data_IF_978740223120
#
_entry.id   IF_978740223120
#
_cell.length_a   1.000
_cell.length_b   1.000
_cell.length_c   1.000
_cell.angle_alpha   90.00
_cell.angle_beta   90.00
_cell.angle_gamma   90.00
#
_symmetry.space_group_name_H-M   'P 1'
#
loop_
_entity.id
_entity.type
_entity.pdbx_description
1 polymer ?
#
# COMPACT_ATOMS: atom_id res chain seq x y z
N UNK A 1 -50.63 -15.21 5.81
CA UNK A 1 -51.28 -15.95 7.34
C UNK A 1 -50.52 -17.50 7.34
N UNK A 2 -50.06 -17.44 8.25
CA UNK A 2 -49.67 -18.48 8.81
C UNK A 2 -48.25 -18.98 8.57
N UNK A 3 -46.83 -18.75 9.00
CA UNK A 3 -46.45 -19.40 10.47
C UNK A 3 -46.52 -20.67 10.65
N UNK A 4 -45.66 -21.46 10.72
CA UNK A 4 -44.91 -22.34 11.54
C UNK A 4 -43.43 -22.75 11.46
N UNK A 5 -42.79 -21.80 12.29
CA UNK A 5 -42.45 -22.11 13.66
C UNK A 5 -41.18 -23.34 13.42
N UNK A 6 -39.93 -22.90 14.38
CA UNK A 6 -38.74 -23.91 14.54
C UNK A 6 -38.69 -24.05 16.19
N UNK A 7 -37.56 -25.09 15.89
CA UNK A 7 -37.25 -25.48 17.24
C UNK A 7 -35.59 -25.33 17.42
N UNK A 8 -34.62 -24.01 18.35
CA UNK A 8 -34.81 -24.18 19.65
C UNK A 8 -34.89 -25.38 20.41
N UNK A 9 -33.58 -25.71 20.70
CA UNK A 9 -32.58 -25.34 21.61
C UNK A 9 -31.57 -26.29 22.14
N UNK A 10 -30.79 -26.38 23.27
CA UNK A 10 -29.86 -25.78 23.51
C UNK A 10 -28.54 -26.77 23.98
N UNK A 11 -27.05 -26.40 24.59
CA UNK A 11 -26.73 -26.78 26.11
C UNK A 11 -25.37 -26.01 25.53
N UNK A 12 -25.41 -25.04 26.63
CA UNK A 12 -24.61 -24.89 27.71
C UNK A 12 -23.01 -24.97 28.11
N UNK A 13 -22.57 -24.58 28.31
CA UNK A 13 -21.83 -23.81 29.68
C UNK A 13 -20.31 -23.54 29.80
N UNK A 14 -19.59 -22.65 30.16
CA UNK A 14 -19.81 -21.47 31.28
C UNK A 14 -18.67 -20.24 31.27
N UNK A 15 -18.92 -18.95 31.59
CA UNK A 15 -17.98 -18.67 31.62
C UNK A 15 -16.72 -18.03 31.88
N UNK A 16 -15.72 -17.28 32.41
CA UNK A 16 -14.91 -16.03 31.50
C UNK A 16 -13.16 -16.07 31.91
N UNK A 17 -12.79 -15.45 31.10
CA UNK A 17 -11.04 -15.25 31.59
C UNK A 17 -10.84 -14.24 31.22
N UNK A 18 -11.46 -13.17 32.73
CA UNK A 18 -10.53 -11.88 32.57
C UNK A 18 -9.65 -12.17 33.05
N UNK A 19 -8.65 -11.74 32.03
CA UNK A 19 -6.82 -11.94 32.32
C UNK A 19 -6.44 -10.70 32.69
N UNK A 20 -6.53 -10.55 34.02
CA UNK A 20 -6.31 -9.39 34.67
C UNK A 20 -5.85 -10.26 35.50
N UNK A 21 -4.36 -10.37 35.94
CA UNK A 21 -3.61 -10.25 37.52
C UNK A 21 -2.99 -9.46 37.61
N UNK A 22 -3.60 -8.12 38.83
CA UNK A 22 -2.97 -7.61 39.48
C UNK A 22 -1.83 -8.58 40.48
N UNK A 23 -1.03 -8.27 39.86
CA UNK A 23 0.43 -9.65 41.09
C UNK A 23 0.71 -8.05 41.22
N UNK A 24 0.16 -7.59 42.32
CA UNK A 24 0.46 -6.84 43.86
C UNK A 24 1.82 -8.32 44.45
N UNK A 25 2.65 -7.68 43.93
CA UNK A 25 3.68 -8.06 44.50
C UNK A 25 3.62 -7.62 45.98
N UNK A 26 2.73 -8.47 47.11
CA UNK A 26 3.17 -8.16 48.46
C UNK A 26 4.89 -8.05 49.00
N UNK A 27 5.34 -7.03 48.95
CA UNK A 27 6.80 -7.01 49.81
C UNK A 27 5.84 -6.66 51.44
N UNK A 28 5.63 -8.06 51.70
CA UNK A 28 5.39 -8.28 53.37
C UNK A 28 6.82 -7.29 53.88
N UNK A 29 6.61 -5.79 53.93
CA UNK A 29 7.22 -4.90 54.99
C UNK A 29 6.38 -5.29 56.08
N UNK A 30 7.71 -6.27 57.10
CA UNK A 30 7.72 -6.17 58.41
C UNK A 30 7.75 -4.88 59.20
N UNK A 31 6.61 -4.55 59.77
CA UNK A 31 6.90 -3.03 60.45
C UNK A 31 7.49 -3.30 61.53
N UNK A 32 8.73 -3.04 61.69
CA UNK A 32 9.88 -2.98 63.05
C UNK A 32 10.22 -1.34 62.83
N UNK A 33 9.96 -0.33 63.65
CA UNK A 33 10.11 1.03 63.77
C UNK A 33 11.52 1.34 63.86
N UNK A 34 12.40 2.44 62.71
CA UNK A 34 12.78 3.24 63.52
C UNK A 34 12.63 4.39 62.16
N UNK A 35 12.51 5.46 62.23
CA UNK A 35 12.92 7.01 61.57
C UNK A 35 14.02 6.53 60.04
N UNK A 36 13.36 7.56 59.67
CA UNK A 36 14.02 7.98 58.62
C UNK A 36 13.37 8.91 57.28
N UNK A 37 12.84 10.30 57.23
CA UNK A 37 13.60 10.95 56.84
C UNK A 37 13.27 10.93 55.24
N UNK A 38 12.35 11.79 54.56
CA UNK A 38 12.26 12.07 53.01
C UNK A 38 14.15 12.90 52.67
N UNK A 39 14.32 12.14 51.49
CA UNK A 39 15.22 12.78 50.58
C UNK A 39 14.70 12.68 48.99
N UNK A 40 15.06 13.80 48.53
CA UNK A 40 14.54 14.00 47.51
C UNK A 40 15.46 13.01 45.90
N UNK A 41 14.30 13.10 45.46
CA UNK A 41 14.31 11.86 44.15
C UNK A 41 14.51 12.78 42.73
N UNK A 42 15.92 13.30 42.64
CA UNK A 42 16.23 14.30 41.45
C UNK A 42 15.71 13.38 40.22
N UNK A 43 14.82 14.31 39.38
CA UNK A 43 14.67 14.29 38.24
C UNK A 43 15.50 14.22 37.14
N UNK A 44 16.10 13.24 36.50
CA UNK A 44 17.56 13.62 35.47
C UNK A 44 16.41 12.88 34.37
N UNK A 45 15.82 13.51 33.34
CA UNK A 45 15.32 13.92 32.19
C UNK A 45 16.63 13.31 31.59
N UNK A 46 17.21 11.94 30.60
CA UNK A 46 18.27 12.01 29.85
C UNK A 46 17.58 12.91 28.63
N UNK A 47 17.62 13.48 27.98
CA UNK A 47 16.76 14.23 26.85
C UNK A 47 17.90 13.88 25.97
N UNK A 48 18.34 12.79 25.42
CA UNK A 48 18.28 12.09 24.12
C UNK A 48 18.91 13.27 22.93
N UNK A 49 19.41 13.93 22.90
CA UNK A 49 19.25 14.34 21.50
C UNK A 49 19.51 13.80 20.41
N UNK A 50 19.04 12.81 19.88
CA UNK A 50 19.53 12.03 18.48
C UNK A 50 19.63 13.11 17.58
N UNK A 51 20.37 13.02 16.92
CA UNK A 51 20.35 13.21 15.16
C UNK A 51 18.97 14.01 14.76
N UNK A 52 19.08 15.15 14.22
CA UNK A 52 17.89 15.85 13.61
C UNK A 52 18.19 14.73 12.18
N UNK A 53 17.07 14.46 12.44
CA UNK A 53 16.82 13.15 10.71
C UNK A 53 15.98 14.46 10.50
N UNK A 54 16.45 14.95 9.32
CA UNK A 54 16.23 15.85 8.26
C UNK A 54 14.49 14.61 7.64
N UNK A 55 13.75 15.26 8.21
CA UNK A 55 12.22 14.39 7.33
C UNK A 55 12.44 14.95 6.18
N UNK A 56 12.97 14.46 4.86
CA UNK A 56 13.06 14.67 3.36
C UNK A 56 11.05 14.74 3.39
N UNK A 57 10.94 16.36 3.13
CA UNK A 57 9.79 16.38 3.29
C UNK A 57 8.52 15.66 1.85
N UNK A 58 8.00 15.07 2.00
CA UNK A 58 7.26 14.26 1.54
C UNK A 58 6.31 15.65 0.37
N UNK A 59 6.95 15.97 -0.55
CA UNK A 59 6.30 17.15 -1.41
C UNK A 59 5.48 15.91 -2.58
N UNK A 60 4.05 15.76 -2.78
CA UNK A 60 2.82 15.34 -2.86
C UNK A 60 3.01 15.80 -4.82
N UNK A 61 3.12 17.15 -4.97
CA UNK A 61 3.34 17.79 -6.12
C UNK A 61 5.31 17.41 -7.14
N UNK A 62 5.81 16.85 -6.33
CA UNK A 62 6.70 16.94 -7.10
C UNK A 62 7.30 15.51 -7.18
N UNK A 63 6.79 14.76 -6.43
CA UNK A 63 6.26 13.11 -6.84
C UNK A 63 5.41 13.16 -7.73
N UNK A 64 4.59 13.84 -7.83
CA UNK A 64 3.13 13.53 -9.11
C UNK A 64 4.01 13.99 -10.62
N UNK A 65 4.78 14.83 -10.61
CA UNK A 65 5.70 15.36 -12.00
C UNK A 65 6.64 14.84 -12.24
N UNK A 66 7.36 14.49 -11.35
CA UNK A 66 8.57 12.71 -11.77
C UNK A 66 7.79 11.65 -12.58
N UNK A 67 6.43 11.15 -11.30
CA UNK A 67 5.98 9.89 -11.63
C UNK A 67 5.45 9.99 -13.37
N UNK A 68 4.88 11.42 -13.43
CA UNK A 68 4.02 11.89 -14.73
C UNK A 68 5.01 11.76 -15.86
N UNK A 69 6.42 12.44 -15.84
CA UNK A 69 7.37 12.03 -16.46
C UNK A 69 7.96 10.50 -17.30
N UNK A 70 7.70 9.85 -16.00
CA UNK A 70 7.94 8.12 -15.90
C UNK A 70 6.81 7.95 -16.91
N UNK A 71 5.83 7.86 -16.37
CA UNK A 71 4.29 7.83 -17.26
C UNK A 71 4.38 7.80 -18.62
N UNK A 72 4.72 9.03 -19.46
CA UNK A 72 4.07 9.31 -20.21
C UNK A 72 5.82 8.57 -21.81
N UNK A 73 6.79 8.53 -21.14
CA UNK A 73 7.87 8.09 -21.49
C UNK A 73 7.42 6.55 -21.59
N UNK A 74 6.65 5.84 -20.70
CA UNK A 74 6.14 4.70 -20.97
C UNK A 74 5.01 4.31 -21.89
N UNK A 75 4.03 5.57 -21.78
CA UNK A 75 2.87 5.62 -23.26
C UNK A 75 3.34 5.41 -24.28
N UNK A 76 4.22 6.43 -24.37
CA UNK A 76 5.20 6.60 -25.90
C UNK A 76 5.67 5.82 -26.36
N UNK A 77 6.88 4.91 -25.24
CA UNK A 77 7.39 3.63 -25.88
C UNK A 77 5.87 2.46 -26.75
N UNK A 78 4.92 2.76 -25.67
CA UNK A 78 3.83 1.44 -25.67
C UNK A 78 3.03 2.12 -27.04
N UNK A 79 2.99 3.57 -27.41
CA UNK A 79 2.22 3.81 -28.65
C UNK A 79 2.97 3.77 -29.70
N UNK A 80 4.38 3.93 -30.04
CA UNK A 80 5.63 3.57 -30.56
C UNK A 80 5.84 1.95 -31.09
N UNK A 81 5.38 1.06 -30.57
CA UNK A 81 5.58 0.00 -30.74
C UNK A 81 4.50 -0.96 -31.76
N UNK A 82 3.55 0.14 -31.80
CA UNK A 82 2.63 -0.05 -32.44
C UNK A 82 2.41 0.12 -33.96
N UNK A 83 3.62 1.32 -33.91
CA UNK A 83 3.90 2.00 -35.55
C UNK A 83 4.70 0.95 -36.74
N UNK A 84 3.67 1.03 -37.64
CA UNK A 84 3.93 -0.15 -38.83
C UNK A 84 3.53 -1.55 -38.30
N UNK A 85 2.91 -1.74 -37.26
CA UNK A 85 2.17 -3.11 -36.58
C UNK A 85 0.53 -3.03 -36.65
N UNK A 86 0.37 -1.98 -37.01
CA UNK A 86 -1.12 -1.45 -37.16
C UNK A 86 -1.86 -2.47 -38.05
N UNK A 87 -1.17 -2.81 -39.07
CA UNK A 87 -2.06 -3.40 -40.66
C UNK A 87 -1.67 -4.93 -40.25
N UNK A 88 -0.93 -5.35 -39.19
CA UNK A 88 -0.74 -6.90 -38.99
C UNK A 88 -2.13 -7.94 -38.97
N UNK A 89 -2.54 -8.78 -39.38
CA UNK A 89 -3.86 -9.57 -39.04
C UNK A 89 -3.77 -10.26 -37.78
N UNK A 90 -3.41 -9.54 -36.50
CA UNK A 90 -3.65 -9.84 -35.19
C UNK A 90 -4.64 -9.02 -34.57
N UNK A 91 -5.49 -9.98 -33.32
CA UNK A 91 -6.06 -9.14 -32.75
C UNK A 91 -5.88 -8.18 -31.80
N UNK A 92 -6.37 -7.21 -31.67
CA UNK A 92 -6.19 -5.83 -31.15
C UNK A 92 -5.53 -6.00 -29.67
N UNK A 93 -6.13 -6.77 -29.27
CA UNK A 93 -5.62 -7.50 -27.88
C UNK A 93 -4.39 -7.50 -27.92
N UNK A 94 -3.28 -8.73 -28.27
CA UNK A 94 -2.47 -9.03 -28.56
C UNK A 94 -1.54 -8.25 -28.76
N UNK A 95 -2.11 -7.19 -30.04
CA UNK A 95 -1.31 -5.80 -30.29
C UNK A 95 -0.83 -5.09 -29.51
N UNK A 96 -2.20 -4.88 -28.57
CA UNK A 96 -1.85 -3.81 -27.35
C UNK A 96 -0.52 -4.61 -26.14
N UNK A 97 -0.90 -6.06 -25.51
CA UNK A 97 -0.15 -6.81 -25.13
C UNK A 97 1.36 -6.90 -25.42
N UNK A 98 1.61 -7.24 -26.46
CA UNK A 98 2.80 -7.08 -26.92
C UNK A 98 3.54 -5.64 -26.74
N UNK A 99 2.70 -4.45 -27.04
CA UNK A 99 2.97 -2.94 -26.90
C UNK A 99 3.52 -2.90 -25.51
N UNK A 100 2.82 -3.21 -24.80
CA UNK A 100 3.17 -2.95 -23.13
C UNK A 100 4.45 -4.06 -23.04
N UNK A 101 4.43 -5.12 -23.14
CA UNK A 101 5.37 -6.08 -22.90
C UNK A 101 6.70 -5.87 -23.72
N UNK A 102 6.73 -4.91 -24.48
CA UNK A 102 8.07 -4.50 -25.08
C UNK A 102 8.47 -2.82 -24.46
N UNK A 103 7.82 -2.45 -23.92
CA UNK A 103 8.02 -1.50 -23.02
C UNK A 103 7.95 -1.64 -21.72
N UNK A 104 8.26 -3.09 -21.81
CA UNK A 104 8.74 -3.68 -19.70
C UNK A 104 9.41 -2.80 -19.13
N UNK A 105 10.70 -2.27 -19.78
CA UNK A 105 11.86 -1.83 -18.94
C UNK A 105 11.34 -0.13 -18.57
N UNK A 106 10.28 0.41 -19.36
CA UNK A 106 9.69 1.97 -18.87
C UNK A 106 8.90 1.57 -17.80
N UNK A 107 7.98 0.52 -18.02
CA UNK A 107 7.09 0.13 -17.01
C UNK A 107 7.94 0.18 -15.20
N UNK A 108 9.03 -0.85 -15.56
CA UNK A 108 9.33 -1.12 -14.28
C UNK A 108 10.43 -0.10 -13.65
N UNK A 109 10.88 0.77 -14.67
CA UNK A 109 11.39 2.61 -14.11
C UNK A 109 10.17 3.45 -13.33
N UNK A 110 9.31 3.16 -13.82
CA UNK A 110 8.05 3.73 -12.97
C UNK A 110 7.23 3.17 -11.90
N UNK A 111 7.24 1.70 -12.24
CA UNK A 111 7.04 1.18 -10.77
C UNK A 111 8.33 1.33 -9.81
N UNK A 112 9.10 0.85 -9.63
CA UNK A 112 10.60 1.79 -9.15
C UNK A 112 10.36 2.40 -8.37
N UNK A 113 10.00 3.76 -9.19
CA UNK A 113 9.75 5.09 -8.60
C UNK A 113 9.07 5.12 -7.66
N UNK A 114 7.19 4.60 -7.89
CA UNK A 114 6.61 4.80 -6.88
C UNK A 114 6.99 3.46 -5.34
N UNK A 115 7.43 2.57 -5.86
CA UNK A 115 7.91 1.81 -4.73
C UNK A 115 8.33 2.75 -3.68
N UNK A 116 9.54 3.43 -4.46
CA UNK A 116 10.27 4.23 -3.27
C UNK A 116 9.75 5.54 -2.88
N UNK A 117 8.68 5.81 -3.43
CA UNK A 117 7.49 7.09 -3.14
C UNK A 117 6.64 6.55 -2.28
N UNK A 118 5.72 5.54 -2.43
CA UNK A 118 4.67 5.27 -1.41
C UNK A 118 4.01 3.89 -1.40
N UNK A 119 5.32 3.13 -1.39
CA UNK A 119 5.20 1.45 -0.85
C UNK A 119 4.92 0.87 -1.86
N UNK A 120 5.14 -0.54 -1.84
CA UNK A 120 5.45 -1.83 -2.83
C UNK A 120 3.58 -1.81 -2.94
N UNK A 121 2.65 -2.53 -1.61
CA UNK A 121 1.36 -2.16 -1.83
C UNK A 121 1.05 -1.24 -2.90
N UNK A 122 1.12 -0.07 -2.80
CA UNK A 122 0.27 1.19 -3.56
C UNK A 122 0.94 1.39 -4.60
N UNK A 123 2.46 1.17 -4.78
CA UNK A 123 2.86 1.08 -6.45
C UNK A 123 2.27 0.45 -7.37
N UNK A 124 2.34 -1.06 -6.35
CA UNK A 124 1.60 -2.29 -7.22
C UNK A 124 0.06 -2.00 -7.25
N UNK A 125 -0.74 -1.56 -6.90
CA UNK A 125 -2.25 -1.13 -7.41
C UNK A 125 -2.42 0.01 -8.16
N UNK A 126 -1.68 1.10 -8.35
CA UNK A 126 -1.46 2.29 -9.14
C UNK A 126 -1.32 1.80 -10.35
N UNK A 127 0.36 0.61 -10.81
CA UNK A 127 0.66 0.06 -11.72
C UNK A 127 -0.50 -0.65 -12.35
N UNK A 128 -0.80 -1.70 -11.65
CA UNK A 128 -1.90 -2.25 -12.10
C UNK A 128 -3.28 -1.56 -12.90
N UNK A 129 -3.48 -0.58 -12.34
CA UNK A 129 -5.15 0.56 -12.74
C UNK A 129 -4.21 0.83 -14.36
N UNK A 130 -3.03 1.24 -14.07
CA UNK A 130 -2.58 2.26 -15.03
C UNK A 130 -2.35 1.07 -16.43
N UNK A 131 -1.57 0.10 -16.17
CA UNK A 131 -1.80 -0.77 -17.16
C UNK A 131 -2.83 -1.75 -17.66
N UNK A 132 -4.27 -1.35 -17.11
CA UNK A 132 -5.35 -1.82 -17.25
C UNK A 132 -5.75 -0.71 -18.22
N UNK A 133 -5.44 0.80 -17.48
CA UNK A 133 -5.80 1.79 -18.33
C UNK A 133 -5.34 1.90 -19.62
N UNK A 134 -4.15 1.52 -20.49
CA UNK A 134 -3.35 1.74 -20.74
C UNK A 134 -3.81 0.32 -22.16
N UNK A 135 -3.51 -0.60 -21.44
CA UNK A 135 -4.27 -1.42 -22.11
C UNK A 135 -5.54 -1.58 -23.11
N UNK A 136 -6.58 -1.52 -22.49
CA UNK A 136 -7.88 -0.70 -22.65
C UNK A 136 -7.67 0.13 -23.87
N UNK A 137 -7.27 1.50 -23.81
CA UNK A 137 -6.55 2.47 -24.10
C UNK A 137 -5.85 2.46 -26.01
N UNK A 138 -5.39 1.29 -25.90
CA UNK A 138 -4.38 0.82 -27.16
C UNK A 138 -5.55 -0.02 -27.83
N UNK A 139 -5.83 -0.86 -27.28
CA UNK A 139 -6.87 -1.29 -27.80
C UNK A 139 -8.06 -1.15 -28.58
N UNK A 140 -8.58 0.13 -28.20
CA UNK A 140 -9.65 0.64 -28.56
C UNK A 140 -9.01 1.66 -29.57
N UNK A 141 -8.03 2.41 -29.24
CA UNK A 141 -7.01 3.47 -30.67
C UNK A 141 -6.68 2.23 -31.88
N UNK A 142 -6.16 1.19 -31.32
CA UNK A 142 -6.06 0.28 -32.73
C UNK A 142 -7.03 -0.06 -33.63
N UNK A 143 -8.34 -0.47 -33.08
CA UNK A 143 -9.81 -1.04 -33.24
C UNK A 143 -9.90 0.57 -34.35
N UNK A 144 -9.99 1.68 -33.78
CA UNK A 144 -10.29 2.95 -34.74
C UNK A 144 -9.53 3.41 -35.61
N UNK A 145 -7.93 3.07 -35.64
CA UNK A 145 -7.51 3.33 -36.60
C UNK A 145 -7.46 2.24 -38.03
N UNK A 146 -8.18 1.21 -37.51
CA UNK A 146 -8.32 0.14 -38.59
C UNK A 146 -9.53 0.22 -39.05
N UNK A 147 -10.29 1.03 -38.65
CA UNK A 147 -11.53 1.02 -39.52
C UNK A 147 -11.56 2.76 -40.14
N UNK A 148 -10.60 3.06 -40.18
CA UNK A 148 -10.50 4.47 -40.66
C UNK A 148 -9.08 4.66 -41.19
N UNK A 149 -8.09 4.05 -41.84
CA UNK A 149 -7.06 3.57 -42.86
C UNK A 149 -8.09 2.95 -43.78
#
# INVERSE_FOLDING_TARGET
>A
MSMHDVPLAPAHRVLPLAGQPDNCLFARTRVNGWRSALAAGCLVGSLLVGPSVEADEFDPFVVYEEAKVLNDQWQVCAASALKGRLQANQPAEQLAEQALDRCRARQDSLDRFLVKRVGERSASNVMALLREKYQSGLIAAITELRTHD
#
